data_IF_529724790933
#
_entry.id   IF_529724790933
#
_cell.length_a   1.000
_cell.length_b   1.000
_cell.length_c   1.000
_cell.angle_alpha   90.00
_cell.angle_beta   90.00
_cell.angle_gamma   90.00
#
_symmetry.space_group_name_H-M   'P 1'
#
loop_
_entity.id
_entity.type
_entity.pdbx_description
1 polymer ?
#
# COMPACT_ATOMS: atom_id res chain seq x y z
N UNK A 1 15.11 3.01 14.40
CA UNK A 1 15.08 3.01 12.76
C UNK A 1 13.99 1.71 12.35
N UNK A 2 13.20 1.84 10.83
CA UNK A 2 12.55 1.42 10.12
C UNK A 2 12.66 0.11 9.84
N UNK A 3 11.70 -0.41 9.32
CA UNK A 3 12.27 -1.85 9.12
C UNK A 3 10.91 -2.23 7.67
N UNK A 4 11.18 -3.08 6.70
CA UNK A 4 10.49 -3.35 5.85
C UNK A 4 9.71 -4.65 5.80
N UNK A 5 8.52 -5.12 5.32
CA UNK A 5 8.38 -6.55 5.78
C UNK A 5 6.78 -6.90 4.97
N UNK A 6 6.79 -8.19 4.74
CA UNK A 6 5.41 -8.64 3.73
C UNK A 6 4.50 -8.70 5.15
N UNK A 7 3.35 -7.68 4.88
CA UNK A 7 2.23 -8.12 5.93
C UNK A 7 1.19 -8.56 5.61
N UNK A 8 0.88 -10.32 6.38
CA UNK A 8 -0.48 -10.83 6.16
C UNK A 8 -1.68 -10.41 7.17
N UNK A 9 -2.69 -9.83 6.55
CA UNK A 9 -3.66 -9.58 7.17
C UNK A 9 -4.70 -10.78 7.86
N UNK A 10 -5.67 -10.04 8.57
CA UNK A 10 -6.89 -10.87 9.07
C UNK A 10 -7.50 -11.92 8.43
N UNK A 11 -7.85 -11.32 7.31
CA UNK A 11 -8.71 -11.73 6.21
C UNK A 11 -7.79 -12.56 5.03
N UNK A 12 -6.47 -12.99 4.88
CA UNK A 12 -5.79 -13.69 4.56
C UNK A 12 -5.11 -12.80 3.13
N UNK A 13 -5.50 -11.50 3.00
CA UNK A 13 -4.79 -10.29 2.01
C UNK A 13 -3.55 -10.51 2.41
N UNK A 14 -2.94 -9.99 1.56
CA UNK A 14 -1.08 -9.27 1.80
C UNK A 14 -1.06 -8.02 1.40
N UNK A 15 -0.15 -7.40 2.24
CA UNK A 15 0.56 -6.13 1.64
C UNK A 15 2.02 -6.23 1.32
N UNK A 16 2.85 -6.07 0.78
CA UNK A 16 3.58 -6.47 0.27
C UNK A 16 4.74 -5.50 1.16
N UNK A 17 4.95 -4.69 0.99
CA UNK A 17 5.46 -4.08 2.32
C UNK A 17 5.38 -3.27 2.90
N UNK A 18 5.56 -3.35 4.39
CA UNK A 18 5.48 -2.34 5.61
C UNK A 18 7.20 -1.52 6.00
N UNK A 19 7.01 0.28 5.71
CA UNK A 19 8.18 0.58 6.22
C UNK A 19 7.67 0.83 7.76
N UNK A 20 8.41 0.90 8.68
CA UNK A 20 7.63 1.05 9.90
C UNK A 20 9.05 1.09 11.10
N UNK A 21 8.48 0.87 12.39
CA UNK A 21 9.30 0.64 13.65
C UNK A 21 8.98 -0.48 13.94
N UNK A 22 9.64 -1.61 14.10
CA UNK A 22 8.83 -2.99 14.51
C UNK A 22 9.46 -3.28 16.29
N UNK A 23 9.77 -1.82 16.70
CA UNK A 23 9.75 -2.33 18.23
C UNK A 23 8.55 -2.08 19.00
N UNK A 24 7.92 -0.89 17.71
CA UNK A 24 6.40 -0.09 18.55
C UNK A 24 5.56 -0.82 17.89
N UNK A 25 5.72 -1.59 16.73
CA UNK A 25 4.66 -2.06 15.98
C UNK A 25 3.93 -1.06 15.10
N UNK A 26 4.70 -0.16 14.85
CA UNK A 26 4.06 1.29 13.71
C UNK A 26 4.42 0.70 12.59
N UNK A 27 3.42 1.42 11.78
CA UNK A 27 3.71 1.33 10.22
C UNK A 27 3.61 3.04 9.72
N UNK A 28 4.99 3.23 9.25
CA UNK A 28 5.20 4.52 8.70
C UNK A 28 4.14 4.45 7.28
N UNK A 29 4.40 3.30 6.30
CA UNK A 29 4.17 3.60 4.92
C UNK A 29 3.51 2.06 4.39
N UNK A 30 2.57 1.94 4.02
CA UNK A 30 2.01 0.90 3.53
C UNK A 30 2.27 0.94 2.35
N UNK A 31 2.72 -0.16 1.62
CA UNK A 31 3.49 -0.31 0.05
C UNK A 31 3.01 -1.83 -0.25
N UNK A 32 2.35 -1.06 -1.61
CA UNK A 32 2.05 -2.58 -2.83
C UNK A 32 2.70 -2.67 -4.06
N UNK A 33 3.12 -3.26 -4.76
CA UNK A 33 3.82 -3.71 -5.49
C UNK A 33 2.82 -4.28 -6.86
N UNK A 34 2.18 -3.52 -7.69
CA UNK A 34 1.46 -4.35 -8.62
C UNK A 34 1.94 -3.74 -10.44
N UNK A 35 2.35 -4.34 -11.37
CA UNK A 35 2.53 -4.22 -12.43
C UNK A 35 1.68 -3.50 -12.86
N UNK A 36 0.34 -3.51 -12.86
CA UNK A 36 -0.91 -2.31 -13.47
C UNK A 36 -1.59 -2.89 -12.33
N UNK A 37 -2.38 -1.51 -12.29
CA UNK A 37 -3.93 -1.58 -11.79
C UNK A 37 -4.99 -0.98 -12.88
N UNK A 38 -4.98 -1.58 -13.89
CA UNK A 38 -5.97 -1.62 -15.00
C UNK A 38 -7.14 -2.79 -14.76
N UNK A 39 -6.35 -3.91 -14.79
CA UNK A 39 -7.47 -4.89 -14.22
C UNK A 39 -8.41 -4.52 -12.89
N UNK A 40 -9.61 -4.30 -13.50
CA UNK A 40 -10.66 -4.73 -12.19
C UNK A 40 -10.34 -5.53 -11.18
N UNK A 41 -10.14 -6.58 -11.26
CA UNK A 41 -10.25 -7.43 -10.21
C UNK A 41 -8.57 -7.14 -9.31
N UNK A 42 -8.09 -7.32 -10.64
CA UNK A 42 -6.43 -7.33 -9.08
C UNK A 42 -6.52 -5.49 -8.60
N UNK A 43 -7.37 -4.38 -9.29
CA UNK A 43 -7.25 -3.04 -8.35
C UNK A 43 -8.31 -3.27 -7.53
N UNK A 44 -9.37 -4.06 -7.24
CA UNK A 44 -10.33 -4.18 -6.35
C UNK A 44 -9.48 -4.65 -5.22
N UNK A 45 -8.63 -5.97 -5.42
CA UNK A 45 -7.96 -6.88 -4.96
C UNK A 45 -7.09 -6.05 -4.04
N UNK A 46 -5.88 -5.27 -4.79
CA UNK A 46 -4.97 -4.33 -3.65
C UNK A 46 -5.52 -3.01 -2.88
N UNK A 47 -6.24 -2.53 -3.80
CA UNK A 47 -7.61 -1.78 -2.59
C UNK A 47 -7.79 -2.09 -1.53
N UNK A 48 -8.51 -3.05 -1.70
CA UNK A 48 -9.02 -3.66 -0.35
C UNK A 48 -8.17 -3.98 0.64
N UNK A 49 -7.18 -4.88 0.30
CA UNK A 49 -5.80 -5.38 1.01
C UNK A 49 -5.12 -3.90 1.65
N UNK A 50 -4.60 -3.07 0.64
CA UNK A 50 -4.68 -1.41 1.61
C UNK A 50 -5.55 -0.95 2.35
N UNK A 51 -6.49 -0.63 1.84
CA UNK A 51 -7.56 -0.16 2.75
C UNK A 51 -8.03 -1.28 4.69
N UNK A 52 -7.71 -2.42 4.22
CA UNK A 52 -7.62 -2.88 5.61
C UNK A 52 -6.70 -3.24 6.63
N UNK A 53 -5.26 -2.63 5.63
CA UNK A 53 -3.64 -2.12 6.36
C UNK A 53 -3.98 -0.67 6.66
N UNK A 54 -4.89 0.28 6.33
CA UNK A 54 -4.84 1.40 6.47
C UNK A 54 -5.94 1.62 7.75
N UNK A 55 -6.75 0.90 7.96
CA UNK A 55 -7.60 0.82 9.40
C UNK A 55 -7.01 0.18 10.45
N UNK A 56 -6.19 -0.59 10.08
CA UNK A 56 -5.55 -1.60 11.25
C UNK A 56 -4.56 -1.06 11.83
N UNK A 57 -3.57 -0.09 10.42
CA UNK A 57 -2.50 0.85 11.23
C UNK A 57 -2.83 2.27 11.54
N UNK A 58 -4.10 2.65 11.73
CA UNK A 58 -4.51 4.21 11.26
C UNK A 58 -3.88 5.14 10.51
N UNK A 59 -3.58 4.64 9.26
CA UNK A 59 -3.03 5.03 8.01
C UNK A 59 -4.04 5.74 7.27
N UNK A 60 -3.92 7.32 6.92
CA UNK A 60 -4.87 8.24 5.87
C UNK A 60 -3.98 7.79 4.16
N UNK A 61 -2.91 7.30 4.42
CA UNK A 61 -2.28 7.14 3.51
C UNK A 61 -1.41 5.69 2.81
N UNK A 62 -1.67 5.40 1.80
CA UNK A 62 -0.91 3.98 1.28
C UNK A 62 -0.35 4.23 -0.29
N UNK A 63 0.41 3.76 -0.81
CA UNK A 63 1.21 3.69 -2.07
C UNK A 63 1.22 2.43 -2.22
N UNK A 64 0.84 2.37 -4.10
CA UNK A 64 0.77 1.36 -5.00
C UNK A 64 2.16 1.86 -6.28
N UNK A 65 2.72 0.68 -5.91
CA UNK A 65 4.11 1.23 -7.21
C UNK A 65 3.63 0.10 -8.54
N UNK A 66 3.81 1.01 -9.59
CA UNK A 66 3.11 0.38 -11.00
C UNK A 66 4.67 0.16 -11.61
N UNK A 67 4.54 -0.19 -13.14
CA UNK A 67 5.73 0.20 -13.94
C UNK A 67 5.63 1.81 -14.52
N UNK A 68 4.14 2.16 -14.69
CA UNK A 68 3.86 3.31 -15.72
C UNK A 68 3.07 4.21 -14.71
N UNK A 69 1.71 3.51 -14.44
CA UNK A 69 0.63 4.07 -13.86
C UNK A 69 0.45 5.48 -12.82
N UNK A 70 0.17 6.74 -12.58
CA UNK A 70 0.13 7.23 -11.98
C UNK A 70 -1.33 8.38 -11.58
N UNK A 71 -1.92 7.98 -10.53
CA UNK A 71 -3.20 8.44 -9.94
C UNK A 71 -3.46 8.10 -8.12
N UNK A 72 -4.78 8.89 -7.92
CA UNK A 72 -4.85 8.69 -6.96
C UNK A 72 -6.43 7.80 -6.54
N UNK A 73 -6.43 7.05 -5.95
CA UNK A 73 -7.97 7.03 -5.36
C UNK A 73 -8.44 6.89 -3.79
N UNK A 74 -9.39 7.83 -4.03
CA UNK A 74 -10.10 7.90 -2.65
C UNK A 74 -11.01 7.10 -2.16
N UNK A 75 -10.56 6.58 -1.10
CA UNK A 75 -11.32 5.46 -0.05
C UNK A 75 -11.52 5.90 1.39
N UNK A 76 -12.35 5.83 2.26
CA UNK A 76 -13.20 6.20 2.85
C UNK A 76 -11.75 5.95 4.13
N UNK A 77 -10.75 5.22 4.41
CA UNK A 77 -9.97 5.11 5.11
C UNK A 77 -8.92 6.81 4.75
N UNK A 78 -8.61 7.45 3.63
CA UNK A 78 -8.24 7.97 3.15
C UNK A 78 -7.44 8.33 1.33
N UNK A 79 -6.49 8.30 0.87
CA UNK A 79 -6.06 8.28 -0.24
C UNK A 79 -5.10 7.24 -0.42
N UNK A 80 -5.11 6.69 -1.61
CA UNK A 80 -4.38 5.23 -2.09
C UNK A 80 -3.51 6.05 -3.28
N UNK A 81 -2.34 6.23 -2.91
CA UNK A 81 -1.47 6.85 -3.84
C UNK A 81 -1.06 5.94 -5.24
N UNK A 82 -1.32 5.51 -6.57
CA UNK A 82 -0.92 5.21 -7.64
C UNK A 82 0.47 5.80 -8.51
N UNK A 83 1.72 5.11 -8.25
CA UNK A 83 2.60 6.25 -8.78
C UNK A 83 3.71 5.18 -9.36
N UNK A 84 4.46 5.50 -10.31
CA UNK A 84 5.35 4.20 -11.08
C UNK A 84 6.34 4.49 -10.18
N UNK A 85 7.06 2.98 -10.40
CA UNK A 85 8.48 2.49 -9.53
C UNK A 85 9.35 3.88 -9.79
N UNK A 86 9.61 4.45 -10.72
CA UNK A 86 10.64 5.27 -10.88
C UNK A 86 10.35 6.88 -10.18
N UNK A 87 9.39 7.58 -10.07
CA UNK A 87 8.81 8.39 -9.28
C UNK A 87 9.31 7.87 -8.04
N UNK A 88 8.77 7.16 -7.50
CA UNK A 88 8.34 6.38 -5.99
C UNK A 88 10.35 6.41 -5.51
N UNK A 89 11.15 5.96 -6.65
CA UNK A 89 12.65 5.70 -5.95
C UNK A 89 12.90 7.11 -6.41
N UNK A 90 12.70 8.02 -6.58
CA UNK A 90 13.49 9.37 -6.41
C UNK A 90 12.92 10.37 -5.87
N UNK A 91 11.69 10.08 -5.26
CA UNK A 91 11.02 10.95 -4.08
C UNK A 91 10.09 10.85 -3.36
#
# INVERSE_FOLDING_TARGET
MGFIALLKLKSGKKVDFIEGDEAFGIAYELIQVSLSMKNEATRQREVSALQEAMARFEKDEATVITLEEETDINVPEGVIRVMPAWKWLLG
#
